data_IF_215376246422
#
_entry.id   IF_215376246422
#
_cell.length_a   1.000
_cell.length_b   1.000
_cell.length_c   1.000
_cell.angle_alpha   90.00
_cell.angle_beta   90.00
_cell.angle_gamma   90.00
#
_symmetry.space_group_name_H-M   'P 1'
#
loop_
_entity.id
_entity.type
_entity.pdbx_description
1 polymer ?
#
# COMPACT_ATOMS: atom_id res chain seq x y z
N UNK A 1 -66.47 -23.33 7.87
CA UNK A 1 -67.88 -23.33 7.91
C UNK A 1 -68.09 -23.73 6.25
N UNK A 2 -69.05 -24.52 5.61
CA UNK A 2 -68.60 -24.75 4.32
C UNK A 2 -70.01 -23.60 4.00
N UNK A 3 -69.65 -22.81 3.15
CA UNK A 3 -70.57 -22.12 2.36
C UNK A 3 -71.81 -22.99 1.61
N UNK A 4 -73.04 -22.98 1.66
CA UNK A 4 -73.86 -23.63 1.22
C UNK A 4 -74.71 -22.43 0.03
N UNK A 5 -74.34 -23.24 -1.12
CA UNK A 5 -74.88 -22.27 -2.26
C UNK A 5 -75.95 -22.92 -2.91
N UNK A 6 -77.24 -21.83 -3.13
CA UNK A 6 -78.34 -22.19 -3.21
C UNK A 6 -78.91 -22.05 -4.44
N UNK A 7 -78.15 -21.98 -5.74
CA UNK A 7 -78.45 -21.91 -6.79
C UNK A 7 -77.80 -22.42 -8.29
N UNK A 8 -78.16 -23.54 -8.65
CA UNK A 8 -76.97 -24.26 -9.95
C UNK A 8 -76.25 -22.67 -10.73
N UNK A 9 -75.20 -23.06 -10.72
CA UNK A 9 -74.01 -21.77 -11.40
C UNK A 9 -73.18 -21.90 -11.02
N UNK A 10 -71.58 -21.52 -12.09
CA UNK A 10 -70.52 -21.15 -11.85
C UNK A 10 -70.07 -19.81 -10.50
N UNK A 11 -69.72 -20.74 -9.38
CA UNK A 11 -69.10 -19.95 -8.35
C UNK A 11 -67.25 -19.82 -8.53
N UNK A 12 -66.90 -17.96 -8.70
CA UNK A 12 -65.38 -18.48 -8.33
C UNK A 12 -64.97 -17.93 -6.67
N UNK A 13 -64.74 -18.58 -5.76
CA UNK A 13 -64.03 -18.21 -4.80
C UNK A 13 -62.37 -17.28 -4.66
N UNK A 14 -62.78 -16.30 -4.39
CA UNK A 14 -61.00 -15.63 -4.31
C UNK A 14 -60.67 -16.19 -3.12
N UNK A 15 -60.23 -17.11 -2.63
CA UNK A 15 -59.66 -17.65 -1.08
C UNK A 15 -58.15 -16.77 -0.96
N UNK A 16 -58.06 -15.60 -0.47
CA UNK A 16 -56.93 -14.53 -0.63
C UNK A 16 -55.79 -15.25 0.67
N UNK A 17 -55.38 -16.29 0.19
CA UNK A 17 -53.97 -16.87 0.86
C UNK A 17 -53.01 -15.74 0.34
N UNK A 18 -52.85 -15.07 1.46
CA UNK A 18 -51.87 -14.16 1.97
C UNK A 18 -50.72 -15.37 2.09
N UNK A 19 -49.61 -15.72 1.58
CA UNK A 19 -48.67 -16.73 2.13
C UNK A 19 -48.08 -15.86 3.72
N UNK A 20 -48.44 -16.81 4.85
CA UNK A 20 -47.64 -16.56 6.02
C UNK A 20 -46.84 -15.39 5.89
N UNK A 21 -46.83 -14.53 6.18
CA UNK A 21 -45.47 -13.32 6.26
C UNK A 21 -44.31 -14.18 6.99
N UNK A 22 -43.58 -14.30 7.02
CA UNK A 22 -42.56 -15.02 7.56
C UNK A 22 -41.76 -13.99 8.57
N UNK A 23 -41.72 -13.75 9.56
CA UNK A 23 -41.01 -12.60 9.87
C UNK A 23 -39.52 -13.27 9.88
N UNK A 24 -38.68 -12.25 9.17
CA UNK A 24 -37.19 -12.75 8.60
C UNK A 24 -36.56 -12.46 9.51
N UNK A 25 -36.30 -13.90 10.47
CA UNK A 25 -35.27 -14.51 11.15
C UNK A 25 -34.13 -14.29 10.64
N UNK A 26 -32.99 -13.53 10.55
CA UNK A 26 -31.92 -13.95 10.15
C UNK A 26 -31.18 -15.29 10.49
N UNK A 27 -30.81 -15.75 9.50
CA UNK A 27 -30.22 -16.97 10.01
C UNK A 27 -28.85 -17.12 9.81
N UNK A 28 -28.23 -16.11 10.06
CA UNK A 28 -26.84 -15.58 9.68
C UNK A 28 -26.50 -14.61 10.48
N UNK A 29 -26.42 -14.78 12.25
CA UNK A 29 -25.83 -13.92 13.02
C UNK A 29 -24.26 -13.58 13.38
N UNK A 30 -23.24 -13.43 12.87
CA UNK A 30 -21.92 -13.63 12.54
C UNK A 30 -21.47 -12.73 13.96
N UNK A 31 -20.61 -13.40 14.82
CA UNK A 31 -20.13 -12.98 15.79
C UNK A 31 -18.38 -12.80 15.33
N UNK A 32 -17.57 -11.22 15.19
CA UNK A 32 -16.45 -10.68 14.70
C UNK A 32 -15.72 -10.47 15.86
N UNK A 33 -14.67 -11.16 16.47
CA UNK A 33 -14.28 -11.47 17.48
C UNK A 33 -12.58 -11.07 16.90
N UNK A 34 -11.97 -9.82 17.47
CA UNK A 34 -10.72 -9.17 17.80
C UNK A 34 -10.53 -7.67 18.47
N UNK A 35 -9.54 -7.17 18.00
CA UNK A 35 -9.39 -5.97 18.80
C UNK A 35 -9.47 -4.62 18.08
N UNK A 36 -10.15 -3.45 18.91
CA UNK A 36 -11.11 -2.48 18.44
C UNK A 36 -10.35 -0.71 18.98
N UNK A 37 -10.63 -0.06 18.37
CA UNK A 37 -9.86 0.95 19.54
C UNK A 37 -10.55 1.45 20.42
N UNK A 38 -11.52 1.16 20.63
CA UNK A 38 -11.97 1.36 22.34
C UNK A 38 -13.57 0.37 22.08
N UNK A 39 -13.76 0.51 23.67
CA UNK A 39 -14.77 -0.67 23.72
C UNK A 39 -15.87 0.21 24.65
N UNK A 40 -16.67 1.36 24.39
CA UNK A 40 -16.94 2.13 25.60
C UNK A 40 -18.59 2.01 24.99
N UNK A 41 -19.55 2.03 26.01
CA UNK A 41 -20.79 2.37 25.72
C UNK A 41 -21.87 2.89 26.99
N UNK A 42 -21.85 4.31 26.66
CA UNK A 42 -22.42 5.18 27.25
C UNK A 42 -21.77 5.19 28.82
N UNK A 43 -20.45 5.26 28.60
CA UNK A 43 -19.13 5.13 29.76
C UNK A 43 -19.00 3.95 30.57
N UNK A 44 -19.57 3.21 30.53
CA UNK A 44 -19.13 1.85 30.60
C UNK A 44 -18.32 1.25 29.43
N UNK A 45 -16.95 -0.10 29.94
CA UNK A 45 -16.74 -0.95 29.26
C UNK A 45 -17.58 -1.77 28.37
N UNK A 46 -17.00 -2.29 27.33
CA UNK A 46 -17.22 -3.19 26.46
C UNK A 46 -16.55 -4.40 26.08
N UNK A 47 -14.83 -3.91 26.60
CA UNK A 47 -13.89 -4.84 26.91
C UNK A 47 -14.32 -6.55 27.01
N UNK A 48 -13.99 -7.28 26.40
CA UNK A 48 -14.82 -8.98 26.62
C UNK A 48 -16.37 -8.97 27.40
N UNK A 49 -16.66 -8.17 26.45
CA UNK A 49 -18.74 -8.13 26.49
C UNK A 49 -19.08 -8.12 24.98
N UNK A 50 -19.64 -9.52 24.78
CA UNK A 50 -20.03 -9.80 23.41
C UNK A 50 -21.50 -8.60 23.07
N UNK A 51 -21.11 -8.16 22.17
CA UNK A 51 -22.31 -6.67 21.96
C UNK A 51 -22.66 -6.88 20.60
N UNK A 52 -24.19 -6.96 20.57
CA UNK A 52 -24.76 -7.36 19.36
C UNK A 52 -24.81 -5.44 19.11
N UNK A 53 -24.75 -5.22 17.61
CA UNK A 53 -24.75 -4.10 17.13
C UNK A 53 -25.73 -4.45 16.10
N UNK A 54 -26.41 -3.35 15.02
CA UNK A 54 -27.35 -3.32 13.90
C UNK A 54 -26.45 -2.45 12.33
N UNK A 55 -26.07 -1.93 12.96
CA UNK A 55 -25.18 -0.82 11.88
C UNK A 55 -23.57 -0.39 11.91
N UNK A 56 -22.69 -0.11 11.34
CA UNK A 56 -21.60 0.39 11.32
C UNK A 56 -21.46 1.53 12.01
N UNK A 57 -22.85 2.07 12.01
CA UNK A 57 -22.64 3.86 13.15
C UNK A 57 -22.47 3.53 14.43
N UNK A 58 -23.58 2.95 14.53
CA UNK A 58 -22.97 1.64 16.43
C UNK A 58 -21.72 1.14 16.53
N UNK A 59 -21.11 0.37 15.51
CA UNK A 59 -19.47 0.13 15.59
C UNK A 59 -18.56 1.37 16.23
N UNK A 60 -18.44 2.18 14.90
CA UNK A 60 -17.63 3.60 15.05
C UNK A 60 -18.55 4.18 16.76
N UNK A 61 -19.06 4.32 17.10
CA UNK A 61 -19.84 4.74 18.32
C UNK A 61 -19.20 3.66 19.25
N UNK A 62 -19.37 2.63 19.46
CA UNK A 62 -19.21 2.03 20.82
C UNK A 62 -17.49 1.46 20.87
N UNK A 63 -16.95 1.26 19.30
CA UNK A 63 -15.46 0.63 19.02
C UNK A 63 -14.70 1.38 18.29
N UNK A 64 -14.99 2.59 17.80
CA UNK A 64 -14.45 3.14 16.86
C UNK A 64 -13.65 2.98 15.85
N UNK A 65 -12.62 3.51 15.02
CA UNK A 65 -12.22 3.22 13.42
C UNK A 65 -10.82 2.43 13.84
N UNK A 66 -10.06 2.11 12.51
CA UNK A 66 -8.89 1.66 12.24
C UNK A 66 -7.98 2.46 13.31
N UNK A 67 -6.70 1.61 12.90
CA UNK A 67 -5.58 2.18 13.73
C UNK A 67 -5.20 2.73 12.79
N UNK A 68 -4.44 4.27 13.07
CA UNK A 68 -4.00 5.03 12.02
C UNK A 68 -2.85 4.31 11.96
N UNK A 69 -2.17 4.45 10.46
CA UNK A 69 -1.03 4.71 9.56
C UNK A 69 0.08 5.38 9.78
N UNK A 70 1.27 4.79 10.82
CA UNK A 70 2.28 6.21 10.80
C UNK A 70 3.68 6.23 9.44
N UNK A 71 3.47 5.40 8.79
CA UNK A 71 4.59 5.09 7.90
C UNK A 71 4.21 5.51 6.35
N UNK A 72 3.10 6.09 6.05
CA UNK A 72 2.60 6.77 4.79
C UNK A 72 3.56 8.17 4.68
N UNK A 73 4.67 7.62 3.49
CA UNK A 73 5.14 9.09 2.55
C UNK A 73 4.95 8.99 1.47
N UNK A 74 4.88 10.50 1.11
CA UNK A 74 4.54 11.28 -0.35
C UNK A 74 6.10 11.61 -0.36
N UNK A 75 6.51 10.87 -1.76
CA UNK A 75 7.66 11.69 -2.17
C UNK A 75 7.57 12.49 -3.23
N UNK A 76 7.95 14.34 -3.89
CA UNK A 76 7.56 15.30 -4.67
C UNK A 76 8.92 15.02 -5.27
N UNK A 77 9.19 14.29 -6.69
CA UNK A 77 10.50 14.49 -7.21
C UNK A 77 10.36 15.24 -8.46
N UNK A 78 10.58 16.52 -8.53
CA UNK A 78 10.64 17.50 -9.39
C UNK A 78 11.93 17.61 -10.67
N UNK A 79 12.04 17.59 -11.64
CA UNK A 79 12.83 17.73 -12.32
C UNK A 79 12.88 18.63 -13.17
N UNK A 80 13.46 19.60 -13.51
CA UNK A 80 13.43 21.01 -14.37
C UNK A 80 14.62 20.39 -16.37
N UNK A 81 13.98 19.69 -16.63
CA UNK A 81 13.99 19.79 -18.36
C UNK A 81 13.72 21.09 -19.50
N UNK A 82 14.73 21.50 -19.88
CA UNK A 82 14.44 22.60 -20.90
C UNK A 82 13.77 23.54 -20.27
N UNK A 83 14.28 23.77 -19.42
CA UNK A 83 13.38 25.24 -18.27
C UNK A 83 11.93 24.60 -17.89
N UNK A 84 11.66 23.41 -17.96
CA UNK A 84 9.94 23.51 -17.68
C UNK A 84 10.04 22.42 -16.62
N UNK A 85 9.41 22.57 -15.88
CA UNK A 85 9.61 21.37 -14.31
C UNK A 85 8.23 20.43 -14.55
N UNK A 86 9.08 18.79 -14.47
CA UNK A 86 8.47 18.18 -14.27
C UNK A 86 8.25 17.34 -13.06
N UNK A 87 7.10 17.08 -12.26
CA UNK A 87 6.76 17.02 -11.39
C UNK A 87 6.58 15.36 -11.14
N UNK A 88 7.11 14.66 -10.44
CA UNK A 88 6.79 13.10 -9.95
C UNK A 88 6.27 13.13 -8.96
N UNK A 89 5.20 12.73 -8.76
CA UNK A 89 4.50 12.40 -7.02
C UNK A 89 4.11 10.83 -6.69
N UNK A 90 4.94 10.30 -5.95
CA UNK A 90 4.43 8.70 -5.92
C UNK A 90 4.28 9.18 -4.06
N UNK A 91 3.10 8.09 -3.88
CA UNK A 91 2.56 7.84 -2.61
C UNK A 91 3.05 6.15 -2.21
N UNK A 92 4.09 6.48 -0.98
CA UNK A 92 4.19 4.94 -0.20
C UNK A 92 3.37 4.58 0.52
N UNK A 93 3.34 3.00 0.07
CA UNK A 93 2.47 2.94 1.50
C UNK A 93 3.06 2.28 2.71
N UNK A 94 2.25 1.23 3.19
CA UNK A 94 3.08 1.28 4.54
C UNK A 94 3.44 0.01 4.40
N UNK A 95 5.01 -0.07 4.77
CA UNK A 95 6.03 -1.34 4.34
C UNK A 95 5.44 -2.39 5.46
N UNK A 96 4.87 -2.05 6.64
CA UNK A 96 4.08 -2.75 7.87
C UNK A 96 3.04 -2.18 7.77
N UNK A 97 1.49 -2.63 7.26
CA UNK A 97 0.29 -2.23 8.24
C UNK A 97 -0.24 -2.81 8.93
N UNK A 98 -0.84 -2.20 9.65
CA UNK A 98 -1.20 -1.92 11.13
C UNK A 98 -2.13 -3.42 10.85
N UNK A 99 -1.70 -4.50 11.74
CA UNK A 99 -2.17 -6.20 12.18
C UNK A 99 -3.85 -5.59 12.57
N UNK A 100 -3.97 -4.82 12.68
CA UNK A 100 -5.32 -4.98 12.97
C UNK A 100 -6.77 -4.62 11.90
N UNK A 101 -7.41 -5.60 11.24
CA UNK A 101 -8.10 -5.83 10.46
C UNK A 101 -9.72 -5.56 10.80
N UNK A 102 -9.76 -5.51 12.22
CA UNK A 102 -11.42 -5.97 12.65
C UNK A 102 -12.89 -4.52 11.65
N UNK A 103 -11.82 -3.01 12.00
CA UNK A 103 -13.17 -2.10 11.56
C UNK A 103 -12.90 -2.25 9.66
N UNK A 104 -12.00 -2.76 8.75
CA UNK A 104 -12.23 -2.84 7.79
C UNK A 104 -12.80 -4.22 7.20
N UNK A 105 -12.83 -5.06 8.32
CA UNK A 105 -13.54 -6.19 7.68
C UNK A 105 -14.97 -5.69 8.08
N UNK A 106 -15.67 -5.01 9.31
CA UNK A 106 -16.92 -4.34 9.46
C UNK A 106 -17.26 -3.48 8.36
N UNK A 107 -16.74 -3.21 7.67
CA UNK A 107 -16.94 -1.73 6.72
C UNK A 107 -17.68 -2.64 5.49
N UNK A 108 -16.81 -3.76 5.18
CA UNK A 108 -17.11 -4.61 3.75
C UNK A 108 -18.00 -5.41 4.24
N UNK A 109 -18.58 -5.99 5.75
CA UNK A 109 -19.32 -6.76 6.08
C UNK A 109 -20.77 -5.82 5.56
N UNK A 110 -20.62 -4.54 6.17
CA UNK A 110 -21.79 -3.43 6.48
C UNK A 110 -22.15 -3.19 4.75
N UNK A 111 -21.34 -2.69 3.88
CA UNK A 111 -20.96 -2.93 2.59
C UNK A 111 -21.92 -3.52 1.52
N UNK A 112 -21.53 -5.05 1.49
CA UNK A 112 -22.02 -6.31 1.23
C UNK A 112 -23.37 -6.20 1.82
N UNK A 113 -24.59 -5.94 2.20
CA UNK A 113 -25.50 -5.50 3.27
C UNK A 113 -25.60 -6.48 4.20
N UNK A 114 -24.09 -6.65 4.87
CA UNK A 114 -24.55 -7.23 6.44
C UNK A 114 -25.59 -6.38 7.30
N UNK A 115 -25.91 -7.41 8.00
CA UNK A 115 -27.28 -7.17 9.11
C UNK A 115 -26.63 -6.95 10.52
N UNK A 116 -27.73 -7.15 11.58
CA UNK A 116 -27.24 -7.09 12.96
C UNK A 116 -25.91 -8.46 13.02
N UNK A 117 -25.23 -8.32 13.75
CA UNK A 117 -24.06 -9.02 14.32
C UNK A 117 -23.28 -8.77 15.82
N UNK A 118 -22.28 -9.61 16.04
CA UNK A 118 -22.03 -9.37 17.13
C UNK A 118 -20.52 -9.02 17.20
N UNK A 119 -20.15 -8.26 17.89
CA UNK A 119 -18.55 -7.87 18.20
C UNK A 119 -18.08 -8.16 19.59
N UNK A 120 -17.25 -9.03 19.61
CA UNK A 120 -16.25 -9.49 20.73
C UNK A 120 -15.08 -8.30 20.84
N UNK A 121 -14.92 -7.49 21.38
CA UNK A 121 -13.66 -6.60 21.47
C UNK A 121 -12.81 -7.65 22.38
N UNK A 122 -12.06 -7.68 22.18
CA UNK A 122 -10.82 -8.89 22.91
C UNK A 122 -9.78 -7.56 23.59
N UNK A 123 -9.56 -6.97 23.44
CA UNK A 123 -8.24 -5.67 23.68
C UNK A 123 -8.63 -4.37 22.75
N UNK A 124 -8.02 -3.48 23.32
CA UNK A 124 -7.62 -2.43 22.26
C UNK A 124 -6.53 -2.25 21.51
N UNK A 125 -6.18 -1.34 20.91
CA UNK A 125 -4.97 -0.83 19.81
C UNK A 125 -3.71 -1.03 20.52
N UNK A 126 -3.75 -0.45 22.15
CA UNK A 126 -2.83 0.69 22.36
C UNK A 126 -2.86 0.89 24.32
N UNK A 127 -2.93 -0.25 24.96
CA UNK A 127 -3.34 0.09 26.45
C UNK A 127 -1.61 0.48 27.17
N UNK A 128 -1.49 1.73 26.92
CA UNK A 128 0.01 1.57 27.48
C UNK A 128 1.68 1.20 26.68
N UNK A 129 0.46 0.45 25.84
CA UNK A 129 2.04 0.13 24.62
C UNK A 129 1.37 -0.42 23.32
N UNK A 130 1.94 -0.09 22.03
CA UNK A 130 1.22 -1.33 20.45
C UNK A 130 0.53 -2.32 21.16
N UNK A 131 -0.30 -2.78 21.52
CA UNK A 131 -0.78 -4.66 22.06
C UNK A 131 -0.28 -5.02 20.29
N UNK A 132 -0.06 -6.60 21.14
CA UNK A 132 -0.18 -7.37 19.41
C UNK A 132 -1.29 -8.06 19.60
N UNK A 133 -1.73 -8.38 18.35
CA UNK A 133 -2.47 -9.17 18.51
C UNK A 133 -2.40 -11.21 19.23
N UNK A 134 -2.83 -11.72 20.06
CA UNK A 134 -2.24 -12.76 20.68
C UNK A 134 -3.57 -13.83 20.74
N UNK A 135 -2.88 -14.82 20.58
CA UNK A 135 -4.19 -16.27 20.87
C UNK A 135 -4.78 -16.13 22.01
N UNK A 136 -4.02 -15.87 22.90
CA UNK A 136 -5.49 -15.93 24.18
C UNK A 136 -6.37 -14.39 24.18
N UNK A 137 -6.06 -13.83 24.01
CA UNK A 137 -7.06 -12.78 23.70
C UNK A 137 -8.22 -13.22 22.20
N UNK A 138 -7.86 -13.73 21.18
CA UNK A 138 -8.85 -14.10 20.99
C UNK A 138 -9.67 -15.66 21.52
N UNK A 139 -8.73 -16.10 22.10
CA UNK A 139 -9.05 -17.50 22.08
C UNK A 139 -10.02 -17.33 23.76
N UNK A 140 -10.18 -16.21 24.16
CA UNK A 140 -11.18 -15.67 25.44
C UNK A 140 -12.11 -14.92 24.79
N UNK A 141 -12.05 -13.82 23.89
CA UNK A 141 -12.89 -13.67 23.15
C UNK A 141 -13.79 -15.13 22.64
N UNK A 142 -13.31 -16.08 21.95
CA UNK A 142 -14.11 -17.23 21.67
C UNK A 142 -14.88 -18.05 22.88
N UNK A 143 -14.30 -18.03 24.07
CA UNK A 143 -14.94 -18.48 25.05
C UNK A 143 -16.32 -17.84 26.07
N UNK A 144 -15.72 -16.59 25.61
CA UNK A 144 -16.67 -15.48 25.93
C UNK A 144 -18.13 -15.61 25.03
N UNK A 145 -17.95 -16.01 23.54
CA UNK A 145 -19.03 -15.58 22.88
C UNK A 145 -19.71 -16.98 22.65
N UNK A 146 -18.79 -18.64 24.06
CA UNK A 146 -19.87 -19.65 23.80
C UNK A 146 -20.98 -19.46 24.90
N UNK A 147 -21.32 -18.04 25.61
CA UNK A 147 -21.96 -17.79 26.79
C UNK A 147 -23.26 -17.05 25.83
N UNK A 148 -23.48 -17.02 24.32
CA UNK A 148 -24.08 -16.51 23.86
C UNK A 148 -24.81 -16.89 22.91
N UNK A 149 -26.18 -17.31 23.20
CA UNK A 149 -27.35 -18.12 22.15
C UNK A 149 -27.44 -17.54 21.03
N UNK A 150 -27.91 -16.48 20.69
CA UNK A 150 -27.70 -15.51 19.14
C UNK A 150 -26.98 -16.23 17.98
N UNK A 151 -25.41 -15.93 18.15
CA UNK A 151 -24.17 -16.35 17.20
C UNK A 151 -24.08 -17.52 16.82
N UNK A 152 -24.51 -17.37 14.71
CA UNK A 152 -24.05 -18.55 14.25
C UNK A 152 -22.99 -18.90 13.36
N UNK A 153 -22.14 -17.64 12.86
CA UNK A 153 -21.08 -17.82 12.56
C UNK A 153 -20.13 -17.10 13.55
N UNK A 154 -18.71 -17.66 13.19
CA UNK A 154 -17.53 -17.58 13.99
C UNK A 154 -16.36 -16.48 12.69
N UNK A 155 -16.18 -15.52 13.11
CA UNK A 155 -15.23 -14.92 12.55
C UNK A 155 -14.38 -14.49 13.11
N UNK A 156 -12.65 -14.54 12.59
CA UNK A 156 -11.53 -13.46 13.29
C UNK A 156 -10.86 -12.63 12.45
N UNK A 157 -10.89 -11.51 12.48
CA UNK A 157 -11.22 -11.23 11.09
C UNK A 157 -9.02 -10.08 11.63
N UNK A 158 -8.33 -10.41 12.68
CA UNK A 158 -7.41 -10.03 13.52
C UNK A 158 -5.94 -11.40 13.51
N UNK A 159 -7.03 -12.52 12.93
CA UNK A 159 -6.06 -14.11 13.18
C UNK A 159 -5.29 -13.97 12.56
N UNK A 160 -5.11 -13.06 11.15
CA UNK A 160 -3.76 -12.91 9.94
C UNK A 160 -2.27 -12.54 11.01
N UNK A 161 -2.74 -11.97 12.22
CA UNK A 161 -1.18 -11.43 12.88
C UNK A 161 -0.54 -12.37 13.67
N UNK A 162 -0.97 -13.42 13.54
CA UNK A 162 -0.57 -14.83 14.78
C UNK A 162 0.27 -15.88 14.03
N UNK A 163 1.12 -15.97 14.35
CA UNK A 163 2.21 -17.20 14.15
C UNK A 163 1.14 -18.31 13.34
N UNK A 164 1.63 -19.02 12.81
CA UNK A 164 0.62 -20.02 11.64
C UNK A 164 0.54 -21.39 12.69
N UNK A 165 1.36 -21.50 13.80
CA UNK A 165 0.48 -22.57 14.67
C UNK A 165 -0.52 -21.84 15.54
N UNK A 166 -0.07 -20.90 16.58
CA UNK A 166 -1.54 -20.10 16.71
C UNK A 166 -2.92 -20.02 15.99
N UNK A 167 -2.30 -19.78 15.01
CA UNK A 167 -3.43 -19.31 13.67
C UNK A 167 -4.88 -20.32 13.71
N UNK A 168 -3.48 -22.07 13.08
CA UNK A 168 -4.45 -22.81 13.08
C UNK A 168 -4.80 -24.01 14.37
N UNK A 169 -4.35 -23.32 15.56
CA UNK A 169 -4.93 -23.87 16.80
C UNK A 169 -6.13 -22.90 16.94
N UNK A 170 -6.06 -21.91 16.73
CA UNK A 170 -7.38 -21.07 17.10
C UNK A 170 -8.44 -21.43 16.13
N UNK A 171 -8.24 -21.50 14.89
CA UNK A 171 -9.82 -22.21 14.19
C UNK A 171 -10.24 -23.75 14.82
N UNK A 172 -8.95 -24.29 15.39
CA UNK A 172 -9.84 -25.95 15.62
C UNK A 172 -9.97 -25.55 16.88
N UNK A 173 -9.79 -24.36 17.63
CA UNK A 173 -10.70 -24.39 19.02
C UNK A 173 -12.42 -24.30 18.57
N UNK A 174 -12.40 -22.97 17.53
CA UNK A 174 -13.89 -23.15 16.82
C UNK A 174 -14.34 -23.93 16.62
N UNK A 175 -14.26 -24.94 15.61
CA UNK A 175 -14.53 -25.90 15.31
C UNK A 175 -14.80 -27.13 16.11
N UNK A 176 -14.22 -26.93 17.58
CA UNK A 176 -14.44 -27.68 18.55
C UNK A 176 -15.75 -26.72 19.10
N UNK A 177 -15.68 -25.86 19.46
CA UNK A 177 -16.88 -25.20 19.65
C UNK A 177 -18.34 -25.34 18.77
N UNK A 178 -17.72 -25.12 17.73
CA UNK A 178 -19.01 -25.25 16.60
C UNK A 178 -19.46 -26.69 16.99
N UNK A 179 -19.01 -27.65 17.12
CA UNK A 179 -19.42 -29.25 17.83
C UNK A 179 -20.51 -29.00 18.54
N UNK A 180 -19.62 -28.78 19.20
CA UNK A 180 -20.33 -28.78 21.03
C UNK A 180 -21.78 -28.05 20.82
N UNK A 181 -21.56 -27.32 20.43
CA UNK A 181 -22.80 -26.14 20.34
C UNK A 181 -23.83 -26.76 18.98
N UNK A 182 -22.96 -27.21 17.89
CA UNK A 182 -24.18 -27.77 17.15
C UNK A 182 -24.95 -26.37 16.41
N UNK A 183 -25.44 -25.38 16.82
CA UNK A 183 -25.72 -24.27 16.07
C UNK A 183 -24.67 -23.05 15.65
N UNK A 184 -23.43 -23.28 15.16
CA UNK A 184 -22.62 -22.37 15.02
C UNK A 184 -21.51 -23.28 13.80
N UNK A 185 -20.95 -21.89 13.16
CA UNK A 185 -20.33 -22.44 12.00
C UNK A 185 -19.34 -21.47 11.79
N UNK A 186 -17.91 -21.88 11.22
CA UNK A 186 -16.31 -21.35 11.55
C UNK A 186 -15.89 -20.47 9.98
N UNK A 187 -15.87 -19.57 10.36
CA UNK A 187 -15.39 -19.17 8.82
C UNK A 187 -13.93 -19.07 8.86
N UNK A 188 -13.34 -20.10 8.13
CA UNK A 188 -11.28 -20.12 8.44
C UNK A 188 -11.03 -19.08 6.82
N UNK A 189 -9.71 -18.21 7.38
CA UNK A 189 -9.07 -17.77 5.95
C UNK A 189 -7.68 -18.93 6.19
N UNK A 190 -6.84 -18.58 5.39
CA UNK A 190 -5.56 -19.22 5.26
C UNK A 190 -4.78 -18.54 5.64
N UNK A 191 -3.45 -18.83 6.05
CA UNK A 191 -2.46 -17.78 6.98
C UNK A 191 -1.63 -16.88 6.25
N UNK A 192 -1.82 -17.70 4.82
CA UNK A 192 -0.66 -17.41 3.54
C UNK A 192 -1.41 -16.46 2.56
N UNK A 193 -1.69 -15.65 1.50
CA UNK A 193 -1.98 -14.76 0.27
C UNK A 193 -1.71 -15.74 -0.69
N UNK A 194 -0.97 -16.76 -0.48
CA UNK A 194 0.10 -16.65 -1.73
C UNK A 194 -1.15 -18.08 -2.36
N UNK A 195 -1.63 -17.96 -4.00
CA UNK A 195 -2.88 -18.53 -4.59
C UNK A 195 -1.71 -19.96 -5.40
N UNK A 196 -1.34 -20.56 -3.92
CA UNK A 196 -0.73 -22.21 -4.60
C UNK A 196 -1.34 -23.26 -3.96
N UNK A 197 -1.41 -24.11 -4.45
CA UNK A 197 -2.50 -25.43 -4.28
C UNK A 197 -1.67 -26.06 -2.93
N UNK A 198 -0.44 -25.46 -2.68
CA UNK A 198 0.42 -26.14 -1.25
C UNK A 198 -0.37 -25.31 0.01
N UNK A 199 -0.89 -24.51 -0.39
CA UNK A 199 -1.77 -22.99 0.87
C UNK A 199 -3.03 -23.91 1.14
N UNK A 200 -4.13 -24.26 -0.08
CA UNK A 200 -4.95 -25.71 0.31
C UNK A 200 -4.64 -26.72 1.08
N UNK A 201 -3.46 -27.27 1.02
CA UNK A 201 -2.31 -28.35 1.77
C UNK A 201 -2.48 -28.17 2.89
N UNK A 202 -1.65 -26.94 2.96
CA UNK A 202 -1.34 -26.64 4.03
C UNK A 202 -2.85 -26.79 5.10
N UNK A 203 -3.43 -26.22 5.22
CA UNK A 203 -4.78 -26.45 5.95
C UNK A 203 -5.35 -27.34 6.19
N UNK A 204 -5.32 -28.28 5.27
CA UNK A 204 -5.61 -29.70 5.04
C UNK A 204 -4.76 -30.57 6.53
N UNK A 205 -3.70 -29.93 5.77
CA UNK A 205 -2.61 -31.11 7.13
C UNK A 205 -2.19 -30.38 8.38
N UNK A 206 -2.44 -29.01 8.86
CA UNK A 206 -2.93 -28.39 10.17
C UNK A 206 -4.32 -28.22 10.88
N UNK A 207 -5.18 -28.28 10.05
CA UNK A 207 -6.58 -28.82 10.93
C UNK A 207 -6.83 -30.00 10.48
N UNK A 208 -6.36 -30.60 11.64
CA UNK A 208 -6.07 -31.99 12.11
C UNK A 208 -7.11 -33.17 12.64
N UNK A 209 -8.58 -32.44 12.73
CA UNK A 209 -9.32 -32.92 13.19
C UNK A 209 -10.39 -33.67 12.53
N UNK A 210 -11.64 -34.14 12.79
CA UNK A 210 -12.03 -35.40 12.46
C UNK A 210 -13.48 -34.62 11.61
N UNK A 211 -13.85 -35.27 10.65
CA UNK A 211 -15.33 -35.18 9.72
C UNK A 211 -16.29 -34.65 10.47
N UNK A 212 -16.62 -34.89 12.26
CA UNK A 212 -17.75 -34.99 13.03
C UNK A 212 -17.30 -33.17 13.24
N UNK A 213 -15.78 -32.80 13.24
CA UNK A 213 -15.83 -31.07 13.46
C UNK A 213 -15.79 -30.45 12.17
N UNK A 214 -15.06 -31.51 10.98
CA UNK A 214 -14.31 -30.42 9.90
C UNK A 214 -15.83 -29.91 9.27
N UNK A 215 -17.19 -30.61 9.22
CA UNK A 215 -18.31 -29.85 8.73
C UNK A 215 -18.88 -28.62 9.46
N UNK A 216 -18.36 -28.32 10.25
CA UNK A 216 -18.69 -26.71 10.99
C UNK A 216 -17.91 -25.51 10.42
N UNK A 217 -16.69 -25.61 9.63
CA UNK A 217 -16.67 -24.66 8.96
C UNK A 217 -15.95 -24.73 7.36
N UNK A 218 -15.94 -23.36 6.70
CA UNK A 218 -15.43 -23.37 5.64
C UNK A 218 -14.22 -22.54 5.35
N UNK A 219 -13.44 -22.88 4.34
CA UNK A 219 -12.26 -22.17 3.85
C UNK A 219 -11.92 -21.45 3.10
N UNK A 220 -11.66 -20.44 2.97
CA UNK A 220 -11.95 -18.94 1.69
C UNK A 220 -10.55 -18.41 1.54
N UNK A 221 -10.01 -18.79 0.67
CA UNK A 221 -8.82 -17.82 -0.25
C UNK A 221 -8.97 -17.69 -1.07
N UNK A 222 -8.21 -16.60 -2.42
CA UNK A 222 -7.03 -16.04 -0.83
C UNK A 222 -8.13 -14.45 -0.85
N UNK A 223 -7.11 -13.85 -0.32
CA UNK A 223 -7.05 -12.40 0.49
C UNK A 223 -7.70 -11.80 -0.70
N UNK A 224 -8.64 -10.76 -0.57
CA UNK A 224 -9.34 -9.95 -1.09
C UNK A 224 -8.57 -8.91 -0.94
N UNK A 225 -7.94 -7.77 -2.21
CA UNK A 225 -7.70 -6.93 -2.11
C UNK A 225 -8.94 -5.32 -2.51
N UNK A 226 -9.17 -4.38 -1.94
CA UNK A 226 -10.36 -3.46 -1.67
C UNK A 226 -9.69 -2.25 -2.39
N UNK A 227 -10.81 -1.83 -1.96
CA UNK A 227 -10.43 -0.15 -2.54
C UNK A 227 -10.91 0.94 -1.21
N UNK A 228 -10.38 -0.27 0.21
CA UNK A 228 -11.10 1.26 1.38
C UNK A 228 -9.17 1.52 1.43
N UNK A 229 -9.36 2.38 1.62
CA UNK A 229 -8.25 3.46 1.99
C UNK A 229 -7.78 3.30 3.62
N UNK A 230 -6.22 3.37 3.94
CA UNK A 230 -5.94 2.73 5.20
C UNK A 230 -6.42 4.17 5.93
N UNK A 231 -6.47 4.23 6.63
CA UNK A 231 -7.06 5.20 7.99
C UNK A 231 -5.50 5.74 8.47
N UNK A 232 -5.72 7.35 8.25
CA UNK A 232 -3.92 8.00 8.60
C UNK A 232 -4.66 9.39 9.37
N UNK A 233 -3.58 10.15 9.61
CA UNK A 233 -3.38 11.46 10.10
C UNK A 233 -2.80 12.00 9.40
N UNK A 234 -3.41 12.65 8.36
CA UNK A 234 -2.90 13.87 7.52
C UNK A 234 -1.79 14.80 7.55
N UNK A 235 -1.79 15.21 9.08
CA UNK A 235 -1.08 15.63 9.95
C UNK A 235 0.36 15.04 10.20
N UNK A 236 0.48 13.72 9.89
CA UNK A 236 1.66 13.11 10.41
C UNK A 236 2.58 12.48 9.26
N UNK A 237 1.53 12.48 7.99
CA UNK A 237 2.14 12.37 6.32
C UNK A 237 3.43 13.11 6.48
N UNK A 238 4.47 12.23 6.11
CA UNK A 238 5.87 12.96 5.44
C UNK A 238 5.72 13.38 4.60
N UNK A 239 6.55 14.27 3.78
CA UNK A 239 6.75 14.69 1.99
C UNK A 239 8.11 15.15 2.18
N UNK A 240 8.55 14.33 1.23
CA UNK A 240 9.59 14.25 0.98
C UNK A 240 9.83 14.82 -0.75
N UNK A 241 10.32 16.23 -0.51
CA UNK A 241 11.02 16.81 -1.99
C UNK A 241 12.02 16.92 -2.12
N UNK A 242 12.24 16.52 -2.99
CA UNK A 242 13.82 16.50 -4.03
C UNK A 242 13.61 17.11 -5.33
N UNK A 243 14.15 18.02 -5.94
CA UNK A 243 14.20 18.93 -6.72
C UNK A 243 15.76 18.84 -7.33
N UNK A 244 15.82 18.11 -8.92
CA UNK A 244 17.27 18.04 -9.69
C UNK A 244 16.92 18.75 -10.36
N UNK A 245 17.96 19.79 -10.69
CA UNK A 245 17.93 20.84 -11.92
C UNK A 245 18.95 20.03 -13.05
N UNK A 246 18.55 19.33 -13.39
CA UNK A 246 19.32 19.09 -14.87
C UNK A 246 19.90 19.74 -15.62
N UNK A 247 19.06 20.63 -16.00
CA UNK A 247 19.85 21.70 -17.01
C UNK A 247 20.94 22.62 -16.65
N UNK A 248 20.89 22.85 -14.79
CA UNK A 248 22.17 23.60 -14.73
C UNK A 248 23.49 22.61 -14.72
N UNK A 249 23.32 20.90 -14.70
CA UNK A 249 24.37 19.91 -14.34
C UNK A 249 24.98 20.24 -16.31
N UNK A 250 24.12 19.99 -17.15
CA UNK A 250 24.31 19.64 -18.27
C UNK A 250 24.92 21.22 -19.17
N UNK A 251 24.36 22.23 -18.79
CA UNK A 251 25.19 23.62 -19.26
C UNK A 251 26.55 23.91 -18.61
N UNK A 252 26.87 22.77 -17.46
CA UNK A 252 27.97 22.96 -17.18
C UNK A 252 29.18 21.53 -17.45
N UNK A 253 28.45 21.12 -17.78
CA UNK A 253 29.29 19.88 -18.71
C UNK A 253 29.15 20.39 -20.01
N UNK A 254 28.25 21.18 -20.54
CA UNK A 254 28.81 21.69 -21.87
C UNK A 254 29.72 22.97 -21.89
N UNK A 255 29.70 23.72 -21.21
CA UNK A 255 31.17 24.82 -20.63
C UNK A 255 32.21 23.97 -20.48
N UNK A 256 32.20 22.94 -19.77
CA UNK A 256 33.34 22.17 -19.26
C UNK A 256 34.12 21.29 -20.83
N UNK A 257 33.11 21.12 -21.67
CA UNK A 257 33.55 20.63 -22.88
C UNK A 257 33.81 21.49 -23.99
N UNK A 258 34.10 22.60 -24.06
CA UNK A 258 33.68 23.70 -24.85
C UNK A 258 35.16 24.21 -24.38
N UNK A 259 35.29 24.46 -22.73
CA UNK A 259 36.69 24.76 -22.55
C UNK A 259 37.97 23.63 -22.91
N UNK A 260 37.87 22.26 -22.37
CA UNK A 260 38.61 21.74 -22.89
C UNK A 260 38.79 21.40 -24.65
N UNK A 261 37.73 21.67 -25.30
CA UNK A 261 38.49 21.84 -27.10
C UNK A 261 38.95 22.97 -27.28
N UNK A 262 38.47 23.81 -26.35
CA UNK A 262 39.61 25.38 -26.65
C UNK A 262 41.08 24.94 -25.47
N UNK A 263 41.51 24.20 -25.08
CA UNK A 263 43.00 24.08 -24.73
C UNK A 263 43.48 23.06 -25.67
N UNK A 264 42.63 22.10 -26.29
CA UNK A 264 43.35 21.46 -27.12
C UNK A 264 43.70 22.15 -28.72
N UNK A 265 42.76 23.21 -28.93
CA UNK A 265 43.28 24.38 -30.23
C UNK A 265 44.45 25.35 -29.80
N UNK A 266 44.62 25.55 -28.28
CA UNK A 266 45.63 26.38 -27.75
C UNK A 266 46.76 24.81 -28.10
N UNK A 267 47.13 23.80 -27.73
CA UNK A 267 47.76 23.08 -27.70
C UNK A 267 47.90 22.65 -29.18
N UNK A 268 47.72 22.92 -30.03
CA UNK A 268 48.24 22.12 -31.45
C UNK A 268 48.67 23.82 -31.87
N UNK A 269 48.09 25.11 -31.85
CA UNK A 269 49.16 26.09 -31.89
C UNK A 269 50.22 26.53 -31.51
N UNK A 270 50.14 25.76 -30.06
CA UNK A 270 51.54 25.93 -29.66
C UNK A 270 52.49 24.78 -30.39
N UNK A 271 52.42 23.69 -30.60
CA UNK A 271 52.94 22.95 -31.37
C UNK A 271 53.29 23.20 -32.77
N UNK A 272 52.41 24.20 -33.61
CA UNK A 272 52.80 25.00 -34.45
C UNK A 272 53.46 25.81 -34.55
N UNK A 273 53.90 26.55 -33.90
CA UNK A 273 54.48 27.29 -33.43
C UNK A 273 55.93 27.35 -33.20
N UNK A 274 55.93 25.75 -32.12
CA UNK A 274 57.39 25.12 -31.85
C UNK A 274 58.07 24.41 -32.71
N UNK A 275 57.61 24.31 -34.08
CA UNK A 275 57.64 23.60 -35.77
C UNK A 275 58.21 25.06 -36.19
N UNK A 276 57.58 25.82 -36.32
CA UNK A 276 58.05 26.68 -37.09
C UNK A 276 59.36 27.55 -36.30
N UNK A 277 59.43 27.81 -34.80
CA UNK A 277 60.77 28.45 -34.13
C UNK A 277 61.99 27.49 -34.66
N UNK A 278 61.82 26.03 -34.43
CA UNK A 278 62.81 24.51 -34.64
C UNK A 278 62.92 25.06 -36.02
N UNK A 279 62.24 25.28 -37.31
CA UNK A 279 62.39 25.02 -38.47
C UNK A 279 63.45 26.74 -38.57
N UNK A 280 63.33 27.90 -37.45
CA UNK A 280 63.84 29.45 -38.12
C UNK A 280 65.11 28.66 -37.39
N UNK A 281 65.42 28.28 -36.32
CA UNK A 281 66.76 27.84 -35.59
C UNK A 281 67.59 27.39 -36.91
N UNK A 282 67.33 26.23 -37.41
CA UNK A 282 67.66 25.30 -38.16
C UNK A 282 68.38 26.03 -39.25
N UNK A 283 67.38 26.95 -39.68
CA UNK A 283 67.48 27.83 -41.12
C UNK A 283 68.83 28.78 -40.31
N UNK A 284 68.87 28.84 -38.66
CA UNK A 284 70.14 29.64 -38.56
C UNK A 284 71.52 29.12 -38.25
N UNK A 285 71.18 28.01 -37.90
CA UNK A 285 72.92 26.99 -38.01
C UNK A 285 73.11 26.73 -39.12
N UNK A 286 72.37 26.20 -39.84
CA UNK A 286 72.62 25.94 -41.52
C UNK A 286 73.67 27.05 -42.15
N UNK A 287 74.05 27.67 -41.78
CA UNK A 287 75.06 28.65 -42.63
C UNK A 287 74.53 30.09 -43.69
N UNK A 288 73.83 30.72 -43.26
CA UNK A 288 73.72 31.34 -44.63
C UNK A 288 72.87 33.11 -43.89
N UNK A 289 73.54 34.00 -42.54
CA UNK A 289 73.16 34.94 -42.18
C UNK A 289 74.42 35.43 -41.52
N UNK A 290 74.97 36.59 -42.61
CA UNK A 290 75.82 37.44 -42.11
C UNK A 290 75.05 39.04 -42.24
N UNK A 291 74.46 39.61 -41.23
CA UNK A 291 73.49 40.86 -40.99
C UNK A 291 74.26 41.90 -41.81
N UNK A 292 73.65 42.52 -42.17
CA UNK A 292 72.24 42.68 -42.13
C UNK A 292 71.75 42.83 -43.78
N UNK A 293 70.72 42.38 -43.93
CA UNK A 293 69.64 43.26 -44.91
C UNK A 293 68.38 42.15 -45.26
N UNK A 294 68.34 41.14 -44.85
CA UNK A 294 66.60 39.88 -45.06
C UNK A 294 66.22 39.98 -44.37
N UNK A 295 66.95 39.89 -42.93
CA UNK A 295 65.62 39.56 -41.83
C UNK A 295 64.30 39.99 -41.56
N UNK A 296 64.66 41.63 -42.49
CA UNK A 296 63.75 43.07 -41.58
C UNK A 296 62.46 42.68 -42.66
N UNK A 297 62.73 42.27 -43.72
CA UNK A 297 61.56 42.24 -45.03
C UNK A 297 60.53 41.44 -44.53
N UNK A 298 60.90 39.99 -44.18
CA UNK A 298 59.93 38.81 -44.07
C UNK A 298 59.45 38.94 -43.34
N UNK A 299 59.68 39.25 -41.88
CA UNK A 299 59.54 39.25 -40.41
C UNK A 299 58.23 40.35 -40.43
N UNK A 300 58.26 41.54 -41.10
CA UNK A 300 57.29 42.62 -41.32
C UNK A 300 56.29 42.47 -42.25
N UNK A 301 56.49 41.49 -43.38
CA UNK A 301 55.46 41.30 -44.16
C UNK A 301 54.37 40.24 -43.26
N UNK A 302 55.29 39.68 -42.64
CA UNK A 302 54.20 38.32 -42.31
C UNK A 302 53.24 39.11 -41.03
N UNK A 303 53.89 39.82 -39.38
CA UNK A 303 53.74 40.41 -38.91
C UNK A 303 52.24 41.50 -39.22
N UNK A 304 52.54 41.98 -40.50
CA UNK A 304 51.32 43.20 -40.97
C UNK A 304 50.33 42.61 -41.48
N UNK A 305 50.82 41.64 -42.74
CA UNK A 305 49.34 40.76 -42.78
C UNK A 305 48.60 39.80 -41.73
N UNK A 306 49.09 39.02 -40.53
CA UNK A 306 48.35 38.65 -39.53
C UNK A 306 47.72 39.90 -38.98
N UNK A 307 48.25 41.03 -38.62
CA UNK A 307 47.62 42.07 -37.89
C UNK A 307 46.69 42.34 -38.87
N UNK A 308 46.46 43.03 -39.86
CA UNK A 308 45.42 43.30 -40.72
C UNK A 308 44.33 42.27 -40.79
N UNK A 309 44.32 41.09 -41.16
CA UNK A 309 43.49 40.11 -41.36
C UNK A 309 42.69 40.06 -40.13
N UNK A 310 43.20 39.69 -39.35
CA UNK A 310 42.01 40.30 -37.25
C UNK A 310 41.39 41.30 -37.08
N UNK A 311 41.92 42.51 -37.57
CA UNK A 311 41.05 43.41 -37.77
C UNK A 311 40.11 44.26 -38.65
N UNK A 312 39.74 42.91 -39.55
CA UNK A 312 38.58 43.53 -40.82
C UNK A 312 37.58 42.45 -40.41
N UNK A 313 37.80 41.17 -39.90
CA UNK A 313 36.29 40.56 -39.04
C UNK A 313 35.61 41.15 -38.07
N UNK A 314 36.03 41.90 -36.90
CA UNK A 314 35.04 43.06 -36.14
C UNK A 314 34.57 44.31 -36.51
N UNK A 315 34.20 44.06 -37.42
CA UNK A 315 33.52 45.34 -38.48
C UNK A 315 31.88 45.01 -39.16
#
# INVERSE_FOLDING_TARGET
MSTTYKTPGVYVEEISKFPPSVAQVETAIPAFIGYTEKAIKKGESLTNDPTRITSLLEYETYFGTAKQETTITVNINDTVINGTLQRDVTVAQPTTPSPYLMYYSMQIYFANGGGPCFIVSVNNYDAGGANTVAFSDLTDGLDLLEKEDEPTLIVFPDAKALGEVDFYSLYQNALLQCNDMQDRFTIIDTHTSEDTIDAAQVVRDRISLGKDYLKYGAVYFPYLETILDYHYNESTVSITHSSEDSQALADEVETTANAVTGMESILADGGTLFADLTTSDGLMQAGGISAPDSITQQVIQQTITTTLTNNFDEL
#
